data_IF_888024375507
#
_entry.id   IF_888024375507
#
_cell.length_a   1.000
_cell.length_b   1.000
_cell.length_c   1.000
_cell.angle_alpha   90.00
_cell.angle_beta   90.00
_cell.angle_gamma   90.00
#
_symmetry.space_group_name_H-M   'P 1'
#
loop_
_entity.id
_entity.type
_entity.pdbx_description
1 polymer ?
#
# COMPACT_ATOMS: atom_id res chain seq x y z
N UNK A 1 -13.61 1.94 8.16
CA UNK A 1 -13.68 1.77 6.80
C UNK A 1 -12.66 2.37 6.55
N UNK A 2 -11.73 1.26 6.17
CA UNK A 2 -10.05 2.38 4.91
C UNK A 2 -10.45 1.65 3.73
N UNK A 3 -11.55 1.48 3.49
CA UNK A 3 -11.23 1.32 1.50
C UNK A 3 -11.34 2.65 0.84
N UNK A 4 -11.82 3.97 0.89
CA UNK A 4 -11.84 4.90 0.10
C UNK A 4 -10.22 5.27 0.81
N UNK A 5 -9.92 5.38 1.45
CA UNK A 5 -8.28 5.74 1.81
C UNK A 5 -7.01 4.40 1.39
N UNK A 6 -7.42 3.38 1.07
CA UNK A 6 -6.65 2.60 0.31
C UNK A 6 -6.36 2.74 -1.11
N UNK A 7 -8.21 2.97 -1.48
CA UNK A 7 -8.13 3.76 -3.31
C UNK A 7 -7.15 4.71 -3.52
N UNK A 8 -7.40 6.26 -2.22
CA UNK A 8 -6.49 7.20 -2.55
C UNK A 8 -5.53 7.16 -2.32
N UNK A 9 -4.37 6.28 -1.42
CA UNK A 9 -3.40 5.84 -1.39
C UNK A 9 -3.38 5.23 -2.64
N UNK A 10 -3.36 3.83 -3.18
CA UNK A 10 -3.10 3.32 -4.83
C UNK A 10 -3.20 4.47 -5.90
N UNK A 11 -3.86 5.29 -5.67
CA UNK A 11 -4.20 6.06 -7.15
C UNK A 11 -2.90 7.12 -7.00
N UNK A 12 -1.92 7.20 -5.73
CA UNK A 12 -0.82 8.12 -5.98
C UNK A 12 0.53 7.40 -6.75
N UNK A 13 0.23 6.00 -6.85
CA UNK A 13 0.90 4.98 -7.51
C UNK A 13 0.72 4.67 -9.20
N UNK A 14 -0.45 5.51 -10.04
CA UNK A 14 -0.67 5.21 -11.06
C UNK A 14 0.12 5.85 -11.89
N UNK A 15 0.76 5.16 -13.21
CA UNK A 15 2.43 5.29 -13.81
C UNK A 15 3.61 5.18 -12.92
N UNK A 16 3.18 4.64 -12.18
CA UNK A 16 4.42 3.73 -11.48
C UNK A 16 4.56 2.43 -10.97
N UNK A 17 3.63 1.86 -10.99
CA UNK A 17 3.17 0.72 -10.90
C UNK A 17 2.21 0.25 -11.56
N UNK A 18 2.63 -1.11 -11.96
CA UNK A 18 1.49 -1.73 -13.19
C UNK A 18 0.31 -1.73 -13.14
N UNK A 19 -0.82 -1.22 -13.66
CA UNK A 19 -2.22 -0.86 -13.42
C UNK A 19 -2.66 -2.25 -13.24
N UNK A 20 -2.39 -3.50 -14.09
CA UNK A 20 -2.86 -4.99 -13.57
C UNK A 20 -2.78 -5.20 -12.05
N UNK A 21 -1.28 -4.79 -11.23
CA UNK A 21 -1.37 -4.90 -10.34
C UNK A 21 -1.77 -3.71 -9.22
N UNK A 22 -2.20 -2.88 -9.14
CA UNK A 22 -2.69 -1.59 -9.01
C UNK A 22 -4.36 -2.11 -8.55
N UNK A 23 -4.82 -2.58 -9.91
CA UNK A 23 -6.35 -3.14 -9.79
C UNK A 23 -6.65 -4.36 -9.10
N UNK A 24 -5.67 -5.06 -9.42
CA UNK A 24 -5.35 -6.45 -8.80
C UNK A 24 -5.49 -6.42 -6.74
N UNK A 25 -4.80 -5.36 -6.32
CA UNK A 25 -4.81 -5.42 -5.33
C UNK A 25 -6.02 -4.44 -4.55
N UNK A 26 -6.37 -3.49 -5.66
CA UNK A 26 -7.83 -2.77 -4.92
C UNK A 26 -9.08 -3.54 -4.74
N UNK A 27 -8.86 -4.85 -6.15
CA UNK A 27 -10.06 -5.40 -6.15
C UNK A 27 -10.55 -6.30 -4.57
N UNK A 28 -9.59 -6.66 -3.90
CA UNK A 28 -9.44 -7.14 -2.44
C UNK A 28 -10.85 -6.34 -1.54
N UNK A 29 -11.31 -4.75 -1.78
CA UNK A 29 -12.10 -4.22 -1.53
C UNK A 29 -13.31 -4.83 -1.47
N UNK A 30 -13.51 -5.10 -2.68
CA UNK A 30 -14.51 -5.62 -3.10
C UNK A 30 -15.65 -6.59 -2.56
N UNK A 31 -14.17 -7.34 -2.29
CA UNK A 31 -14.73 -9.09 -0.98
C UNK A 31 -14.51 -8.51 0.24
N UNK A 32 -14.56 -7.11 1.12
CA UNK A 32 -14.45 -6.61 2.11
C UNK A 32 -13.38 -7.28 2.63
N UNK A 33 -12.39 -7.17 2.28
CA UNK A 33 -10.91 -8.09 2.15
C UNK A 33 -9.91 -6.38 2.24
N UNK A 34 -10.04 -5.73 3.04
CA UNK A 34 -9.36 -4.11 2.84
C UNK A 34 -8.02 -3.86 3.66
N UNK A 35 -7.77 -4.39 4.40
CA UNK A 35 -6.43 -5.05 5.16
C UNK A 35 -5.59 -5.63 4.19
N UNK A 36 -6.16 -6.92 3.32
CA UNK A 36 -5.55 -7.88 2.55
C UNK A 36 -5.21 -7.21 1.09
N UNK A 37 -5.88 -5.98 0.53
CA UNK A 37 -5.62 -5.34 -0.72
C UNK A 37 -4.46 -3.92 -0.24
N UNK A 38 -4.68 -3.61 1.00
CA UNK A 38 -3.42 -2.43 1.54
C UNK A 38 -2.11 -3.31 1.62
N UNK A 39 -2.52 -4.81 2.20
CA UNK A 39 -0.68 -5.64 2.20
C UNK A 39 -0.58 -6.01 1.03
N UNK A 40 -1.29 -6.43 -0.08
CA UNK A 40 -0.84 -6.89 -1.06
C UNK A 40 -0.22 -5.61 -1.59
N UNK A 41 -1.01 -4.51 -1.79
CA UNK A 41 -0.66 -3.01 -2.51
C UNK A 41 0.91 -2.82 -1.98
N UNK A 42 1.35 -2.86 -0.68
CA UNK A 42 2.81 -2.50 0.05
C UNK A 42 3.71 -3.49 -0.50
N UNK A 43 3.03 -5.03 -0.54
CA UNK A 43 4.07 -5.94 -1.08
C UNK A 43 4.23 -5.41 -2.72
N UNK A 44 3.60 -5.42 -3.79
CA UNK A 44 3.69 -4.95 -4.79
C UNK A 44 4.74 -3.52 -4.98
N UNK A 45 4.43 -2.70 -4.26
CA UNK A 45 5.28 -1.67 -4.11
C UNK A 45 6.51 -2.27 -3.82
N UNK A 46 7.15 -2.80 -2.53
CA UNK A 46 8.25 -3.64 -2.15
C UNK A 46 9.00 -4.39 -3.37
N UNK A 47 7.89 -5.61 -3.79
CA UNK A 47 8.53 -6.40 -4.78
C UNK A 47 9.14 -5.62 -6.38
N UNK A 48 8.25 -4.16 -6.39
CA UNK A 48 9.06 -3.64 -7.89
C UNK A 48 9.95 -2.28 -7.69
N UNK A 49 10.18 -1.98 -6.00
CA UNK A 49 11.53 -1.03 -5.92
C UNK A 49 10.15 0.04 -6.25
N UNK A 50 9.38 0.01 -6.30
CA UNK A 50 8.63 1.39 -5.93
C UNK A 50 9.11 2.58 -5.37
N UNK A 51 9.71 3.24 -5.91
CA UNK A 51 10.17 4.57 -4.75
C UNK A 51 9.20 5.63 -4.41
N UNK A 52 9.19 5.79 -3.15
CA UNK A 52 7.75 6.59 -2.19
C UNK A 52 8.05 8.24 -2.33
N UNK A 53 7.56 9.00 -1.72
CA UNK A 53 7.77 10.14 -0.92
C UNK A 53 7.62 10.23 0.48
N UNK A 54 8.19 11.08 1.41
CA UNK A 54 7.90 10.81 2.89
C UNK A 54 6.67 11.34 2.88
N UNK A 55 5.67 11.98 2.09
CA UNK A 55 4.00 11.89 2.14
C UNK A 55 3.44 10.43 1.63
N UNK A 56 3.43 9.93 1.43
CA UNK A 56 3.70 8.63 0.62
C UNK A 56 4.14 7.41 1.84
N UNK A 57 5.46 8.08 2.14
CA UNK A 57 5.75 6.58 3.50
C UNK A 57 4.27 7.07 4.88
N UNK A 58 5.03 8.05 5.05
CA UNK A 58 3.93 8.87 6.17
C UNK A 58 2.31 8.47 6.07
N UNK A 59 1.90 7.88 4.82
CA UNK A 59 0.72 7.65 4.79
C UNK A 59 0.19 6.30 5.23
N UNK A 60 1.15 5.48 4.51
CA UNK A 60 1.12 4.35 4.44
C UNK A 60 1.71 3.63 5.72
N UNK A 61 2.28 4.55 6.84
CA UNK A 61 2.11 4.22 8.15
C UNK A 61 1.55 4.68 8.83
N UNK A 62 0.19 5.75 8.73
CA UNK A 62 -0.23 5.91 9.25
C UNK A 62 -1.45 5.05 9.06
N UNK A 63 -1.91 4.27 7.63
CA UNK A 63 -2.60 3.30 7.51
C UNK A 63 -2.63 2.09 7.85
N UNK A 64 -1.48 1.26 8.13
CA UNK A 64 -0.77 -0.13 9.27
C UNK A 64 -1.17 0.50 10.56
N UNK A 65 -0.98 1.54 11.45
CA UNK A 65 -1.35 2.08 12.42
C UNK A 65 -2.75 1.86 12.88
N UNK A 66 -3.49 2.11 11.92
CA UNK A 66 -4.72 2.12 11.72
C UNK A 66 -6.07 1.38 11.45
N UNK A 67 -5.13 0.06 10.73
CA UNK A 67 -5.62 -1.01 10.11
C UNK A 67 -5.29 -2.50 11.86
N UNK A 68 -4.03 -1.69 12.48
CA UNK A 68 -3.27 -2.27 13.47
C UNK A 68 -2.37 -3.29 12.86
N UNK A 69 -1.90 -3.05 12.08
CA UNK A 69 -0.75 -3.88 11.18
C UNK A 69 0.90 -3.71 12.11
N UNK A 70 1.55 -4.85 11.99
CA UNK A 70 3.13 -4.41 12.76
C UNK A 70 3.63 -3.98 11.57
N UNK A 71 3.94 -3.27 11.96
CA UNK A 71 5.32 -2.41 10.80
C UNK A 71 6.36 -3.05 10.39
N UNK A 72 7.12 -3.84 11.64
CA UNK A 72 7.62 -4.81 11.61
C UNK A 72 7.97 -6.39 10.57
N UNK A 73 6.87 -6.25 10.40
CA UNK A 73 6.74 -7.36 9.58
C UNK A 73 6.13 -7.65 8.37
N UNK A 74 5.73 -8.03 7.38
CA UNK A 74 5.43 -8.28 6.14
C UNK A 74 5.99 -7.46 5.31
N UNK A 75 5.35 -6.88 4.31
CA UNK A 75 5.77 -5.98 3.40
C UNK A 75 6.34 -4.31 3.89
N UNK A 76 5.84 -3.87 4.93
CA UNK A 76 6.19 -2.64 5.73
C UNK A 76 7.32 -2.59 5.90
N UNK A 77 8.02 -3.28 6.98
CA UNK A 77 9.45 -3.37 7.22
C UNK A 77 10.38 -2.46 5.71
N UNK A 78 10.16 -3.08 4.45
CA UNK A 78 11.37 -2.55 3.39
C UNK A 78 10.51 -1.09 3.23
N UNK A 79 9.92 -0.50 3.61
CA UNK A 79 8.64 0.94 2.71
C UNK A 79 9.81 1.79 3.18
N UNK A 80 10.42 1.95 4.35
CA UNK A 80 11.60 2.54 4.46
C UNK A 80 12.89 2.72 3.64
N UNK A 81 13.12 1.42 3.03
CA UNK A 81 14.07 1.76 1.97
C UNK A 81 14.12 1.90 0.87
N UNK A 82 12.56 2.75 0.08
CA UNK A 82 12.14 3.02 -1.12
C UNK A 82 12.09 4.15 -0.50
N UNK A 83 12.53 5.19 0.34
CA UNK A 83 11.68 6.35 0.39
C UNK A 83 13.15 7.25 -0.03
N UNK A 84 12.88 7.89 -1.34
CA UNK A 84 13.72 9.00 -1.97
C UNK A 84 14.07 10.49 -1.41
#
# INVERSE_FOLDING_TARGET
MFADRIIMFGKRFEGRLDPVLLSGALDYIVYNEESLAFEVLCDHICEYDILITSEEYDEAIRLVEDIGFDLREGPFKYLLSLRK
#
